data_IF_063764096585
#
_entry.id   IF_063764096585
#
_cell.length_a   1.000
_cell.length_b   1.000
_cell.length_c   1.000
_cell.angle_alpha   90.00
_cell.angle_beta   90.00
_cell.angle_gamma   90.00
#
_symmetry.space_group_name_H-M   'P 1'
#
loop_
_entity.id
_entity.type
_entity.pdbx_description
1 polymer ?
#
# COMPACT_ATOMS: atom_id res chain seq x y z
N UNK A 1 13.54 -9.52 -35.19
CA UNK A 1 13.65 -10.34 -33.98
C UNK A 1 14.16 -9.11 -33.14
N UNK A 2 13.27 -8.30 -32.05
CA UNK A 2 14.00 -7.77 -31.13
C UNK A 2 13.44 -8.32 -29.43
N UNK A 3 14.27 -8.32 -29.40
CA UNK A 3 15.46 -8.69 -27.60
C UNK A 3 15.20 -7.25 -26.98
N UNK A 4 14.55 -7.10 -25.72
CA UNK A 4 14.15 -7.66 -24.72
C UNK A 4 13.25 -6.54 -23.96
N UNK A 5 12.45 -7.41 -23.51
CA UNK A 5 12.71 -8.36 -22.54
C UNK A 5 13.13 -7.83 -21.00
N UNK A 6 13.41 -6.69 -20.47
CA UNK A 6 13.18 -5.65 -19.83
C UNK A 6 11.87 -5.83 -19.19
N UNK A 7 11.40 -6.59 -18.23
CA UNK A 7 9.98 -6.57 -18.24
C UNK A 7 9.39 -5.11 -17.22
N UNK A 8 8.73 -4.58 -17.44
CA UNK A 8 8.05 -3.39 -16.72
C UNK A 8 8.18 -3.66 -15.08
N UNK A 9 8.22 -4.34 -14.89
CA UNK A 9 8.46 -4.76 -13.57
C UNK A 9 9.83 -4.64 -12.74
N UNK A 10 10.44 -4.85 -13.84
CA UNK A 10 12.07 -4.85 -13.12
C UNK A 10 12.63 -3.14 -13.41
N UNK A 11 12.31 -2.95 -14.61
CA UNK A 11 12.04 -1.62 -14.86
C UNK A 11 11.88 -0.65 -13.45
N UNK A 12 10.68 -1.15 -13.11
CA UNK A 12 9.71 -0.43 -12.25
C UNK A 12 11.01 -0.68 -10.90
N UNK A 13 11.07 -1.33 -10.79
CA UNK A 13 11.81 -2.30 -9.38
C UNK A 13 13.20 -1.44 -9.21
N UNK A 14 13.92 -1.46 -10.45
CA UNK A 14 15.37 -0.79 -10.39
C UNK A 14 15.38 0.68 -10.52
N UNK A 15 14.53 1.56 -11.25
CA UNK A 15 14.21 2.84 -11.42
C UNK A 15 13.30 3.52 -10.63
N UNK A 16 12.09 3.07 -11.20
CA UNK A 16 10.62 3.57 -11.21
C UNK A 16 10.47 3.80 -9.25
N UNK A 17 10.87 2.91 -8.78
CA UNK A 17 10.47 2.07 -7.49
C UNK A 17 11.81 3.78 -6.57
N UNK A 18 13.07 4.02 -7.21
CA UNK A 18 13.83 4.71 -6.51
C UNK A 18 13.63 6.27 -6.84
N UNK A 19 13.14 6.29 -7.83
CA UNK A 19 12.19 7.99 -8.12
C UNK A 19 10.73 8.50 -7.40
N UNK A 20 10.55 7.39 -6.72
CA UNK A 20 9.22 7.05 -5.79
C UNK A 20 8.12 7.13 -6.96
N UNK A 21 8.19 6.32 -8.21
CA UNK A 21 6.62 5.98 -8.87
C UNK A 21 5.88 5.26 -8.25
N UNK A 22 4.80 5.50 -8.23
CA UNK A 22 3.44 4.28 -7.36
C UNK A 22 3.79 3.04 -8.20
N UNK A 23 3.59 1.89 -7.67
CA UNK A 23 3.74 0.66 -8.26
C UNK A 23 2.88 -0.04 -8.18
N UNK A 24 2.00 0.45 -7.24
CA UNK A 24 0.38 -0.11 -6.83
C UNK A 24 -0.53 1.02 -6.78
N UNK A 25 -1.63 0.24 -6.27
CA UNK A 25 -3.34 1.51 -5.79
C UNK A 25 -3.07 1.81 -4.75
N UNK A 26 -2.16 0.91 -3.75
CA UNK A 26 -1.86 0.46 -2.01
C UNK A 26 -0.98 0.92 -1.44
N UNK A 27 -0.24 1.34 -2.55
CA UNK A 27 1.33 1.91 -2.18
C UNK A 27 1.75 3.02 -2.92
N UNK A 28 2.24 4.18 -2.17
CA UNK A 28 2.89 4.81 -3.01
C UNK A 28 4.06 5.59 -1.73
N UNK A 29 5.36 5.17 -2.57
CA UNK A 29 5.92 6.18 -0.89
C UNK A 29 6.06 7.49 -0.63
N UNK A 30 6.05 8.10 -1.53
CA UNK A 30 5.86 9.43 -1.46
C UNK A 30 4.56 10.29 -0.60
N UNK A 31 3.44 9.31 -0.77
CA UNK A 31 2.45 9.35 0.27
C UNK A 31 2.80 9.32 1.33
N UNK A 32 3.38 7.85 1.56
CA UNK A 32 3.53 7.26 2.64
C UNK A 32 4.40 7.78 3.73
N UNK A 33 5.68 8.18 3.22
CA UNK A 33 6.33 9.77 3.82
C UNK A 33 5.99 10.70 4.20
N UNK A 34 5.38 10.70 3.19
CA UNK A 34 4.53 12.57 3.54
C UNK A 34 3.45 12.70 4.77
N UNK A 35 2.90 11.28 4.84
CA UNK A 35 1.51 11.37 5.93
C UNK A 35 2.31 10.62 7.06
N UNK A 36 3.61 10.27 7.35
CA UNK A 36 4.24 9.62 8.23
C UNK A 36 5.53 10.14 9.03
N UNK A 37 5.24 11.70 9.51
CA UNK A 37 6.55 12.27 10.16
C UNK A 37 7.29 11.60 10.84
N UNK A 38 6.55 10.83 11.57
CA UNK A 38 8.12 10.09 11.79
C UNK A 38 8.80 8.79 11.22
N UNK A 39 8.53 8.69 10.44
CA UNK A 39 9.21 7.94 9.24
C UNK A 39 9.90 8.50 8.24
N UNK A 40 9.45 9.49 8.06
CA UNK A 40 10.03 10.72 7.09
C UNK A 40 11.07 11.07 7.89
N UNK A 41 11.23 11.34 8.89
CA UNK A 41 12.41 11.93 10.29
C UNK A 41 13.33 10.78 10.06
N UNK A 42 12.69 9.51 10.69
CA UNK A 42 13.71 7.86 10.77
C UNK A 42 14.89 7.73 9.35
N UNK A 43 14.14 8.43 7.86
CA UNK A 43 14.60 7.51 7.14
C UNK A 43 14.45 8.64 5.70
N UNK A 44 14.19 9.61 5.73
CA UNK A 44 14.55 10.83 5.17
C UNK A 44 14.15 10.23 3.52
N UNK A 45 14.79 10.09 2.40
CA UNK A 45 14.15 9.59 0.99
C UNK A 45 14.95 8.16 1.14
N UNK A 46 15.26 7.19 2.31
CA UNK A 46 15.41 5.59 1.74
C UNK A 46 13.59 5.06 1.49
N UNK A 47 13.80 4.76 0.17
CA UNK A 47 11.81 5.22 -0.24
C UNK A 47 12.42 3.01 0.18
N UNK A 48 13.03 2.16 0.24
CA UNK A 48 13.74 1.17 0.42
C UNK A 48 13.17 0.81 2.04
N UNK A 49 13.72 1.70 2.90
CA UNK A 49 13.37 1.41 4.37
C UNK A 49 12.22 1.95 4.58
N UNK A 50 11.53 2.68 3.68
CA UNK A 50 9.90 3.26 4.04
C UNK A 50 8.70 2.13 3.12
N UNK A 51 9.38 1.34 2.04
CA UNK A 51 8.56 0.16 1.58
C UNK A 51 9.03 -1.31 2.47
N UNK A 52 9.94 -1.09 2.91
CA UNK A 52 10.28 -2.43 4.27
C UNK A 52 9.32 -2.32 5.46
N UNK A 53 9.00 -0.66 5.60
CA UNK A 53 8.17 -0.43 7.07
C UNK A 53 6.55 -0.93 6.35
N UNK A 54 6.18 -0.29 5.40
CA UNK A 54 4.96 -0.75 4.41
C UNK A 54 4.53 -2.17 4.68
N UNK A 55 5.77 -2.93 4.22
CA UNK A 55 5.11 -4.13 4.27
C UNK A 55 4.95 -5.21 6.31
N UNK A 56 6.19 -4.71 6.73
CA UNK A 56 6.55 -5.73 7.95
C UNK A 56 5.47 -4.46 9.20
N UNK A 57 4.76 -3.46 8.87
CA UNK A 57 4.36 -2.86 10.20
C UNK A 57 3.24 -2.03 9.45
N UNK A 58 3.42 -1.35 8.44
CA UNK A 58 2.55 -0.48 8.04
C UNK A 58 0.94 -0.71 7.68
N UNK A 59 0.81 -2.15 7.43
CA UNK A 59 -0.52 -2.70 7.42
C UNK A 59 -1.06 -3.53 8.64
N UNK A 60 -0.41 -3.61 9.50
CA UNK A 60 -0.58 -4.52 10.90
C UNK A 60 -1.13 -3.08 11.70
N UNK A 61 -0.58 -1.92 11.40
CA UNK A 61 -0.59 -0.74 12.34
C UNK A 61 -1.80 0.20 11.81
N UNK A 62 -2.08 -0.47 10.37
CA UNK A 62 -3.37 0.34 9.84
C UNK A 62 -3.32 1.39 9.62
N UNK A 63 -2.11 1.69 8.90
CA UNK A 63 -1.34 3.15 8.28
C UNK A 63 -1.53 3.19 6.59
N UNK A 64 -1.98 4.31 6.07
CA UNK A 64 -2.50 4.26 5.11
C UNK A 64 -1.23 4.55 3.97
N UNK A 65 -1.37 3.73 2.85
CA UNK A 65 0.32 3.18 2.11
C UNK A 65 -0.19 4.47 0.61
N UNK A 66 -1.24 4.80 0.34
CA UNK A 66 -1.48 5.74 -0.53
C UNK A 66 -2.49 6.61 -0.70
N UNK A 67 -2.87 7.51 -1.95
CA UNK A 67 -4.37 8.24 -1.47
C UNK A 67 -5.32 7.84 -1.91
N UNK A 68 -5.09 6.41 -2.75
CA UNK A 68 -6.17 5.79 -3.15
C UNK A 68 -6.74 4.31 -2.71
N UNK A 69 -6.37 4.32 -1.63
CA UNK A 69 -6.58 3.34 -0.73
C UNK A 69 -6.21 3.64 1.13
N UNK A 70 -7.01 3.10 1.52
CA UNK A 70 -7.22 2.92 2.98
C UNK A 70 -8.02 1.83 3.37
N UNK A 71 -7.35 0.80 4.18
CA UNK A 71 -7.79 -0.42 5.10
C UNK A 71 -8.64 0.14 6.17
N UNK A 72 -8.38 1.66 6.76
CA UNK A 72 -9.35 2.06 7.67
C UNK A 72 -10.77 2.57 6.91
N UNK A 73 -10.84 3.24 6.20
CA UNK A 73 -11.89 3.95 5.43
C UNK A 73 -12.70 2.77 4.78
N UNK A 74 -12.25 1.17 4.42
CA UNK A 74 -12.50 0.02 3.84
C UNK A 74 -13.70 -0.74 4.90
N UNK A 75 -13.23 -0.99 6.35
CA UNK A 75 -13.33 -1.27 7.76
C UNK A 75 -14.22 -0.15 7.78
N UNK A 76 -14.60 0.70 7.81
CA UNK A 76 -15.47 2.04 8.44
C UNK A 76 -17.11 1.84 7.40
N UNK A 77 -16.54 1.24 5.99
CA UNK A 77 -17.48 1.16 5.00
C UNK A 77 -18.36 -0.03 4.70
N UNK A 78 -17.54 -0.97 5.22
CA UNK A 78 -18.51 -2.50 5.33
C UNK A 78 -18.45 -2.91 6.76
N UNK A 79 -19.58 -2.53 6.96
CA UNK A 79 -20.27 -3.46 8.53
C UNK A 79 -20.25 -4.82 8.94
N UNK A 80 -19.94 -5.48 7.70
CA UNK A 80 -19.80 -7.32 7.62
C UNK A 80 -18.22 -7.49 8.19
N UNK A 81 -17.39 -6.97 7.06
CA UNK A 81 -16.44 -6.77 7.48
C UNK A 81 -15.74 -5.89 9.26
N UNK A 82 -16.13 -5.33 9.42
CA UNK A 82 -16.47 -4.66 10.56
C UNK A 82 -16.29 -5.80 12.09
N UNK A 83 -17.24 -6.09 11.89
CA UNK A 83 -18.07 -7.73 12.73
C UNK A 83 -17.48 -8.79 12.03
N UNK A 84 -16.39 -9.33 11.07
CA UNK A 84 -16.04 -10.30 10.72
C UNK A 84 -14.42 -10.37 11.28
N UNK A 85 -13.92 -9.10 11.50
CA UNK A 85 -12.21 -8.86 11.58
C UNK A 85 -12.00 -8.03 12.70
N UNK A 86 -12.75 -7.07 13.38
CA UNK A 86 -12.39 -5.79 13.56
C UNK A 86 -11.81 -5.30 13.24
N UNK A 87 -10.41 -4.68 14.42
CA UNK A 87 -9.67 -3.95 13.67
C UNK A 87 -8.08 -5.25 13.67
N UNK A 88 -8.40 -5.60 13.39
CA UNK A 88 -7.55 -6.66 12.26
C UNK A 88 -6.84 -6.34 11.11
N UNK A 89 -6.25 -5.40 10.74
CA UNK A 89 -5.94 -4.54 9.74
C UNK A 89 -5.59 -5.77 8.68
N UNK A 90 -4.47 -6.17 9.00
CA UNK A 90 -4.07 -7.82 7.83
C UNK A 90 -4.94 -8.01 7.02
N UNK A 91 -6.02 -8.10 8.16
CA UNK A 91 -7.17 -9.24 7.54
C UNK A 91 -8.26 -8.93 6.98
N UNK A 92 -8.14 -7.45 6.52
CA UNK A 92 -9.12 -6.57 6.10
C UNK A 92 -8.51 -6.51 5.13
N UNK A 93 -7.29 -5.47 5.05
CA UNK A 93 -6.20 -5.44 3.94
C UNK A 93 -5.85 -7.08 2.41
N UNK A 94 -6.05 -8.55 3.47
CA UNK A 94 -5.95 -9.62 2.98
C UNK A 94 -7.07 -9.40 1.89
N UNK A 95 -8.20 -9.33 2.68
CA UNK A 95 -9.95 -9.28 2.00
C UNK A 95 -9.64 -8.25 1.00
N UNK A 96 -9.32 -7.26 0.99
CA UNK A 96 -9.29 -6.01 0.04
C UNK A 96 -8.70 -6.66 -1.26
N UNK A 97 -7.42 -7.40 -1.11
CA UNK A 97 -6.53 -7.95 -1.93
C UNK A 97 -7.13 -9.12 -2.56
N UNK A 98 -7.79 -9.59 -2.25
CA UNK A 98 -8.62 -11.24 -2.38
C UNK A 98 -9.69 -11.04 -2.92
N UNK A 99 -10.55 -10.42 -2.32
CA UNK A 99 -12.10 -10.35 -2.74
C UNK A 99 -13.03 -8.86 -2.81
N UNK A 100 -12.37 -8.04 -2.29
CA UNK A 100 -12.74 -6.67 -2.26
C UNK A 100 -13.26 -5.95 -3.54
N UNK A 101 -11.75 -5.96 -4.57
CA UNK A 101 -12.00 -5.83 -5.57
C UNK A 101 -12.78 -6.04 -6.64
N UNK A 102 -12.78 -7.67 -6.88
CA UNK A 102 -13.98 -8.45 -7.48
C UNK A 102 -15.17 -8.53 -6.87
N UNK A 103 -15.55 -8.08 -5.44
CA UNK A 103 -16.77 -7.53 -5.05
C UNK A 103 -17.77 -5.94 -5.53
N UNK A 104 -16.73 -5.41 -5.74
CA UNK A 104 -17.02 -3.88 -6.40
C UNK A 104 -16.99 -3.51 -5.13
N UNK A 105 -15.92 -3.72 -4.21
CA UNK A 105 -16.16 -2.98 -3.12
C UNK A 105 -15.25 -1.73 -3.47
N UNK A 106 -15.38 -0.41 -2.72
CA UNK A 106 -14.71 0.73 -2.33
C UNK A 106 -13.61 1.04 -1.58
N UNK A 107 -12.23 0.68 -1.67
CA UNK A 107 -11.52 0.85 -0.44
C UNK A 107 -10.50 2.18 -0.52
N UNK A 108 -10.81 3.45 -1.48
CA UNK A 108 -10.88 5.11 -1.08
C UNK A 108 -11.16 4.95 -0.67
N UNK A 109 -10.40 6.20 0.37
CA UNK A 109 -10.66 6.87 1.57
C UNK A 109 -11.79 8.16 1.45
#
# INVERSE_FOLDING_TARGET
MVQSGMDLADHWKRFGFNEGRQGSPEFSVKFYLATNPDLQRAYGNDYRRALNHWLDNGIEEGRQGSPTFSVRAYRERYPDLQKAFGQNWEKLFDHWMEWGQDEGRTGAP
#
